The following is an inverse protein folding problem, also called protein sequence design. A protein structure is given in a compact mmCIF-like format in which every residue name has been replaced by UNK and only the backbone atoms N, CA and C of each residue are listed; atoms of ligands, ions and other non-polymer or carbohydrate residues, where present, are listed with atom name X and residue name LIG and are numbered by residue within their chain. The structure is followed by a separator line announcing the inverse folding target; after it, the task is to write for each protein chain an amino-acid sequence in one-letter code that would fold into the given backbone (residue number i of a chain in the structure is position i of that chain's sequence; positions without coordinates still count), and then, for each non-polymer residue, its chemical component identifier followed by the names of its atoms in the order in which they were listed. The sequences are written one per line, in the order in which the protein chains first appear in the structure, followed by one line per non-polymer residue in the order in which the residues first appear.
data_IF_505190205957
#
_entry.id   IF_505190205957
#
_cell.length_a   1.000
_cell.length_b   1.000
_cell.length_c   1.000
_cell.angle_alpha   90.00
_cell.angle_beta   90.00
_cell.angle_gamma   90.00
#
_symmetry.space_group_name_H-M   'P 1'
#
loop_
_entity.id
_entity.type
_entity.pdbx_description
1 polymer ?
#
# COMPACT_ATOMS: atom_id res chain seq x y z
N UNK A 1 25.02 -2.39 -65.25
CA UNK A 1 23.73 -2.46 -63.85
C UNK A 1 23.05 -3.91 -63.69
N UNK A 2 23.54 -4.06 -62.00
CA UNK A 2 22.69 -5.10 -61.46
C UNK A 2 21.62 -4.85 -60.75
N UNK A 3 20.40 -5.35 -61.35
CA UNK A 3 19.19 -5.05 -60.65
C UNK A 3 18.94 -5.60 -59.22
N UNK A 4 18.59 -4.79 -58.09
CA UNK A 4 18.36 -5.32 -56.73
C UNK A 4 17.36 -6.48 -56.84
N UNK A 5 18.09 -7.59 -56.28
CA UNK A 5 16.77 -8.88 -55.99
C UNK A 5 15.69 -8.21 -55.23
N UNK A 6 14.47 -8.38 -56.41
CA UNK A 6 13.00 -8.28 -55.48
C UNK A 6 12.81 -8.84 -54.46
N UNK A 7 13.46 -10.12 -53.91
CA UNK A 7 13.52 -10.87 -52.78
C UNK A 7 14.53 -10.05 -51.31
N UNK A 8 15.23 -9.28 -51.94
CA UNK A 8 15.31 -8.42 -50.52
C UNK A 8 14.77 -7.08 -50.74
N UNK A 9 14.04 -6.79 -51.01
CA UNK A 9 13.09 -5.92 -51.47
C UNK A 9 11.71 -5.97 -50.15
N UNK A 10 11.42 -7.18 -50.48
CA UNK A 10 10.31 -8.18 -49.76
C UNK A 10 10.56 -8.27 -48.33
N UNK A 11 11.86 -8.60 -47.89
CA UNK A 11 12.49 -9.28 -46.77
C UNK A 11 12.87 -7.86 -45.89
N UNK A 12 12.86 -7.18 -46.75
CA UNK A 12 13.14 -5.52 -45.63
C UNK A 12 11.89 -4.68 -45.62
N UNK A 13 10.85 -4.98 -46.61
CA UNK A 13 9.27 -4.65 -45.56
C UNK A 13 8.49 -5.53 -44.72
N UNK A 14 9.20 -6.77 -44.53
CA UNK A 14 8.73 -7.89 -43.54
C UNK A 14 9.19 -7.32 -42.19
N UNK A 15 10.64 -6.46 -41.77
CA UNK A 15 11.24 -6.71 -40.91
C UNK A 15 10.86 -5.20 -39.89
N UNK A 16 9.86 -4.26 -40.34
CA UNK A 16 9.16 -2.81 -39.79
C UNK A 16 8.10 -3.00 -38.77
N UNK A 17 7.52 -4.27 -38.60
CA UNK A 17 6.07 -4.61 -37.63
C UNK A 17 7.11 -4.58 -36.61
N UNK A 18 7.89 -4.00 -35.79
CA UNK A 18 8.15 -3.48 -34.36
C UNK A 18 7.01 -3.30 -34.16
N UNK A 19 6.38 -4.03 -33.29
CA UNK A 19 5.32 -3.85 -32.54
C UNK A 19 5.59 -3.01 -31.57
N UNK A 20 5.66 -1.34 -31.51
CA UNK A 20 5.75 -0.42 -30.27
C UNK A 20 4.96 -0.95 -29.56
N UNK A 21 5.08 -1.00 -28.62
CA UNK A 21 3.98 -1.54 -27.32
C UNK A 21 3.64 -0.28 -26.91
N UNK A 22 2.34 0.00 -27.64
CA UNK A 22 1.49 1.33 -27.10
C UNK A 22 1.76 1.97 -25.71
N UNK A 23 2.35 2.32 -25.39
CA UNK A 23 2.15 2.78 -23.35
C UNK A 23 1.41 3.10 -23.52
N UNK A 24 0.21 2.32 -22.63
CA UNK A 24 -1.25 2.65 -22.17
C UNK A 24 -0.89 4.25 -21.10
N UNK A 25 -1.59 5.36 -20.59
CA UNK A 25 -1.51 6.28 -20.18
C UNK A 25 -2.70 6.64 -19.54
N UNK A 26 -2.65 6.92 -18.23
CA UNK A 26 -3.65 7.27 -16.91
C UNK A 26 -4.19 8.64 -17.80
N UNK A 27 -5.91 8.37 -17.60
CA UNK A 27 -7.11 9.69 -18.47
C UNK A 27 -7.03 10.39 -17.08
N UNK A 28 -7.82 9.54 -16.38
CA UNK A 28 -8.51 9.99 -15.17
C UNK A 28 -8.60 8.59 -14.07
N UNK A 29 -8.10 9.18 -12.59
CA UNK A 29 -8.76 8.07 -11.79
C UNK A 29 -10.01 8.57 -10.59
N UNK A 30 -10.65 7.61 -10.47
CA UNK A 30 -11.75 7.78 -9.80
C UNK A 30 -12.05 6.87 -8.58
N UNK A 31 -12.35 7.77 -7.03
CA UNK A 31 -12.24 6.92 -6.26
C UNK A 31 -14.07 7.19 -5.79
N UNK A 32 -14.35 6.02 -5.39
CA UNK A 32 -15.67 5.75 -5.16
C UNK A 32 -15.79 4.97 -3.65
N UNK A 33 -16.85 5.68 -2.28
CA UNK A 33 -17.20 4.71 -1.29
C UNK A 33 -16.09 6.02 -0.46
N UNK A 34 -15.38 6.43 -0.72
CA UNK A 34 -13.99 7.25 0.22
C UNK A 34 -14.81 7.88 1.07
N UNK A 35 -15.48 7.51 2.30
CA UNK A 35 -16.11 8.60 2.95
C UNK A 35 -15.57 9.51 3.76
N UNK A 36 -14.15 8.71 4.54
CA UNK A 36 -13.06 9.00 5.57
C UNK A 36 -12.29 9.90 5.05
N UNK A 37 -11.62 9.66 4.00
CA UNK A 37 -10.57 10.14 3.35
C UNK A 37 -10.95 10.85 1.94
N UNK A 38 -10.35 12.37 1.66
CA UNK A 38 -10.84 12.91 0.57
C UNK A 38 -10.15 12.47 -0.88
N UNK A 39 -10.91 12.52 -2.05
CA UNK A 39 -10.52 11.93 -3.39
C UNK A 39 -8.64 12.73 -3.68
N UNK A 40 -8.60 13.58 -3.11
CA UNK A 40 -7.02 14.59 -2.80
C UNK A 40 -6.22 13.64 -1.91
N UNK A 41 -6.50 13.45 -0.71
CA UNK A 41 -5.64 12.27 0.16
C UNK A 41 -5.05 11.29 -0.41
N UNK A 42 -6.03 10.24 -0.76
CA UNK A 42 -6.07 9.43 -1.78
C UNK A 42 -5.25 9.00 -3.24
N UNK A 43 -4.91 10.52 -3.64
CA UNK A 43 -4.45 10.75 -5.06
C UNK A 43 -3.07 10.94 -3.95
N UNK A 44 -2.56 11.57 -3.39
CA UNK A 44 -1.06 11.70 -2.52
C UNK A 44 -0.53 10.35 -1.97
N UNK A 45 -1.24 9.24 -1.82
CA UNK A 45 -0.99 7.77 -1.75
C UNK A 45 -0.14 7.14 -2.92
N UNK A 46 -0.65 7.13 -4.07
CA UNK A 46 -1.01 6.64 -4.74
C UNK A 46 0.55 7.12 -5.88
N UNK A 47 0.73 6.45 -7.01
CA UNK A 47 1.59 6.95 -7.78
C UNK A 47 1.45 7.07 -9.31
N UNK A 48 0.33 6.14 -9.20
CA UNK A 48 -0.54 6.68 -10.86
C UNK A 48 -1.08 7.95 -10.45
N UNK A 49 -0.71 9.12 -11.89
CA UNK A 49 -1.44 10.36 -11.67
C UNK A 49 -2.37 10.81 -13.00
N UNK A 50 -3.37 11.06 -12.91
CA UNK A 50 -4.42 11.97 -13.52
C UNK A 50 -3.35 12.77 -14.85
N UNK A 51 -3.64 13.12 -15.95
CA UNK A 51 -2.36 14.33 -16.70
C UNK A 51 -3.45 15.60 -15.94
N UNK A 52 -2.14 16.23 -14.60
CA UNK A 52 -2.65 17.55 -14.64
C UNK A 52 -1.27 17.99 -15.03
N UNK A 53 -1.52 18.86 -15.90
CA UNK A 53 -0.15 20.01 -16.49
C UNK A 53 1.33 19.33 -16.82
N UNK A 54 1.24 18.46 -17.74
CA UNK A 54 2.68 17.93 -18.44
C UNK A 54 2.98 16.74 -18.08
N UNK A 55 2.67 16.45 -16.49
CA UNK A 55 3.05 14.71 -16.16
C UNK A 55 1.71 14.02 -16.74
N UNK A 56 2.62 12.84 -17.29
CA UNK A 56 1.66 11.78 -17.61
C UNK A 56 2.18 10.40 -16.92
N UNK A 57 0.78 9.85 -16.58
CA UNK A 57 1.50 8.59 -15.88
C UNK A 57 1.25 7.29 -16.91
N UNK A 58 2.48 7.05 -17.26
CA UNK A 58 2.33 5.53 -17.56
C UNK A 58 1.99 4.37 -16.79
N UNK A 59 0.84 3.96 -17.09
CA UNK A 59 0.15 2.85 -16.72
C UNK A 59 0.74 1.82 -16.98
N UNK A 60 0.67 0.71 -15.95
CA UNK A 60 0.75 -1.04 -15.80
C UNK A 60 0.07 -1.25 -15.28
N UNK A 61 -0.25 -2.68 -15.08
CA UNK A 61 -1.46 -3.40 -14.15
C UNK A 61 -0.07 -3.35 -12.78
N UNK A 62 0.89 -3.52 -13.19
CA UNK A 62 1.49 -3.85 -11.88
C UNK A 62 1.78 -2.61 -10.77
N UNK A 63 1.82 -1.31 -11.42
CA UNK A 63 1.49 0.17 -10.45
C UNK A 63 0.05 -0.08 -10.57
N UNK A 64 -0.85 0.05 -10.56
CA UNK A 64 -2.43 -0.31 -10.10
C UNK A 64 -2.56 -1.23 -9.06
N UNK A 65 -1.78 -2.60 -9.15
CA UNK A 65 -1.46 -3.15 -8.01
C UNK A 65 -0.84 -2.70 -6.61
N UNK A 66 -0.13 -2.54 -6.83
CA UNK A 66 0.87 -1.53 -5.76
C UNK A 66 0.12 -0.38 -5.08
N UNK A 67 -0.29 0.57 -6.13
CA UNK A 67 -0.95 1.48 -5.74
C UNK A 67 -2.53 1.01 -4.98
N UNK A 68 -2.97 0.45 -5.00
CA UNK A 68 -3.86 -0.44 -4.19
C UNK A 68 -3.64 -0.84 -2.59
N UNK A 69 -2.24 -1.92 -2.88
CA UNK A 69 -1.74 -1.64 -1.90
C UNK A 69 -1.18 -0.70 -0.77
N UNK A 70 -0.94 1.00 -1.32
CA UNK A 70 -0.35 1.13 -1.15
C UNK A 70 -1.65 2.20 -0.06
N UNK A 71 -3.24 1.73 -0.78
CA UNK A 71 -4.51 2.50 -0.64
C UNK A 71 -4.74 1.89 0.68
N UNK A 72 -4.98 0.32 0.74
CA UNK A 72 -5.36 -0.85 1.55
C UNK A 72 -4.06 -0.60 3.26
N UNK A 73 -2.99 -0.10 2.76
CA UNK A 73 -1.90 0.02 4.16
C UNK A 73 -2.26 1.66 4.63
N UNK A 74 -2.67 2.33 3.86
CA UNK A 74 -2.52 3.70 4.70
C UNK A 74 -4.05 3.71 5.18
N UNK A 75 -5.25 3.14 4.82
CA UNK A 75 -6.88 2.60 5.75
C UNK A 75 -5.99 2.27 7.10
N UNK A 76 -5.82 1.13 7.00
CA UNK A 76 -5.30 0.26 7.81
C UNK A 76 -4.20 0.69 8.83
N UNK A 77 -3.23 2.09 8.47
CA UNK A 77 -2.86 2.29 9.47
C UNK A 77 -3.49 3.22 10.21
N UNK A 78 -4.59 3.77 9.69
CA UNK A 78 -5.68 4.67 10.16
C UNK A 78 -6.68 3.97 10.92
N UNK A 79 -6.72 2.75 11.40
CA UNK A 79 -7.59 1.78 11.85
C UNK A 79 -8.71 1.57 11.28
N UNK A 80 -8.65 1.38 9.82
CA UNK A 80 -9.74 0.50 9.00
C UNK A 80 -8.78 -1.15 8.78
N UNK A 81 -9.30 -2.02 9.58
CA UNK A 81 -8.62 -2.40 9.50
C UNK A 81 -9.30 -4.06 8.75
N UNK A 82 -10.68 -3.56 8.57
CA UNK A 82 -11.44 -4.32 7.56
C UNK A 82 -11.49 -3.83 5.85
N UNK A 83 -10.66 -2.87 5.54
CA UNK A 83 -11.09 -2.28 4.32
C UNK A 83 -11.06 -3.52 3.19
N UNK A 84 -11.57 -3.07 2.02
CA UNK A 84 -11.81 -4.00 1.13
C UNK A 84 -11.52 -2.74 -0.44
N UNK A 85 -10.73 -2.57 -0.59
CA UNK A 85 -10.24 -2.24 -1.88
C UNK A 85 -10.47 -2.86 -3.46
N UNK A 86 -11.52 -2.51 -4.36
CA UNK A 86 -11.47 -3.08 -5.94
C UNK A 86 -10.94 -2.17 -6.86
N UNK A 87 -9.46 -2.27 -7.28
CA UNK A 87 -9.18 -1.41 -8.52
C UNK A 87 -9.35 -1.98 -9.64
N UNK A 88 -10.07 -0.97 -10.43
CA UNK A 88 -10.51 -1.50 -12.21
C UNK A 88 -9.63 -0.27 -12.96
N UNK A 89 -9.75 -0.66 -14.12
CA UNK A 89 -9.11 0.27 -15.32
C UNK A 89 -9.87 -0.45 -16.62
N UNK A 90 -10.33 0.95 -17.35
CA UNK A 90 -11.22 0.75 -18.33
C UNK A 90 -10.54 1.39 -19.65
N UNK A 91 -10.74 0.98 -20.77
CA UNK A 91 -9.59 1.28 -22.05
C UNK A 91 -10.70 2.43 -22.76
N UNK A 92 -10.58 3.95 -22.68
CA UNK A 92 -11.49 4.55 -23.10
C UNK A 92 -10.85 4.83 -24.47
N UNK A 93 -9.55 4.84 -24.92
CA UNK A 93 -8.94 4.85 -26.60
C UNK A 93 -7.54 3.90 -26.46
N UNK A 94 -7.46 3.58 -27.91
CA UNK A 94 -6.15 2.69 -27.63
C UNK A 94 -4.96 3.17 -26.92
N UNK A 95 -4.82 4.58 -26.42
CA UNK A 95 -3.63 4.78 -25.76
C UNK A 95 -4.04 5.31 -24.29
N UNK A 96 -5.59 5.60 -24.21
CA UNK A 96 -5.59 6.17 -22.68
C UNK A 96 -6.67 4.96 -21.83
N UNK A 97 -6.21 5.10 -20.82
CA UNK A 97 -7.02 4.40 -19.52
C UNK A 97 -8.03 5.21 -18.52
N UNK A 98 -8.86 5.08 -18.38
CA UNK A 98 -9.43 5.70 -16.81
C UNK A 98 -8.97 4.45 -15.46
N UNK A 99 -9.04 4.77 -14.70
CA UNK A 99 -9.17 4.02 -13.16
C UNK A 99 -9.55 4.19 -12.38
N UNK A 100 -10.60 3.22 -11.83
CA UNK A 100 -11.08 3.15 -10.58
C UNK A 100 -11.06 2.21 -9.34
N UNK A 101 -11.06 3.13 -8.30
CA UNK A 101 -11.07 2.02 -6.93
C UNK A 101 -12.45 1.97 -6.29
N UNK A 102 -12.92 1.45 -6.08
CA UNK A 102 -14.26 1.05 -5.24
C UNK A 102 -13.83 0.54 -3.87
N UNK A 103 -14.00 1.32 -2.64
CA UNK A 103 -13.78 1.69 -1.90
C UNK A 103 -14.65 0.82 -0.24
N UNK A 104 -14.48 -0.07 0.16
CA UNK A 104 -15.89 -0.37 1.38
C UNK A 104 -14.47 -0.13 2.41
N UNK A 105 -14.77 0.86 3.49
CA UNK A 105 -14.13 0.88 4.47
C UNK A 105 -14.20 0.26 5.31
N UNK A 106 -15.04 0.08 5.98
CA UNK A 106 -15.48 -1.02 7.26
C UNK A 106 -15.45 0.27 8.31
N UNK A 107 -15.39 -0.51 9.35
CA UNK A 107 -15.26 0.08 10.59
C UNK A 107 -14.23 0.82 10.92
N UNK A 108 -14.05 1.84 12.07
CA UNK A 108 -12.81 2.18 12.16
C UNK A 108 -12.40 1.34 14.07
N UNK A 109 -11.28 0.99 14.16
CA UNK A 109 -10.92 0.31 15.42
C UNK A 109 -10.35 1.62 16.31
N UNK A 110 -10.35 1.26 17.15
CA UNK A 110 -9.40 2.22 18.13
C UNK A 110 -8.83 1.15 19.15
N UNK A 111 -7.33 1.37 19.76
CA UNK A 111 -6.61 0.26 20.76
C UNK A 111 -7.19 1.28 21.89
N UNK A 112 -7.97 -0.09 22.88
CA UNK A 112 -8.89 0.04 24.14
C UNK A 112 -7.67 -0.35 24.97
N UNK A 113 -6.75 -1.36 24.87
CA UNK A 113 -5.96 -1.73 25.59
C UNK A 113 -4.61 -2.37 25.13
N UNK A 114 -3.26 -2.28 25.73
CA UNK A 114 -1.94 -2.60 25.11
C UNK A 114 -1.65 -3.94 26.78
N UNK A 115 -1.35 -5.02 26.70
CA UNK A 115 -0.89 -5.50 27.77
C UNK A 115 0.53 -6.01 27.41
N UNK A 116 1.35 -6.11 28.23
CA UNK A 116 2.80 -6.79 28.72
C UNK A 116 2.89 -7.99 29.36
N UNK A 117 3.85 -9.23 28.36
CA UNK A 117 3.81 -10.32 29.10
C UNK A 117 5.01 -10.92 29.24
N UNK A 118 5.60 -11.65 30.20
CA UNK A 118 7.03 -12.19 30.19
C UNK A 118 8.36 -11.55 30.49
N UNK A 119 7.99 -9.97 30.15
CA UNK A 119 9.17 -9.28 30.78
C UNK A 119 9.64 -9.36 31.72
N UNK A 120 10.38 -10.22 32.02
CA UNK A 120 11.12 -10.04 33.53
C UNK A 120 12.65 -9.01 33.57
N UNK A 121 12.57 -8.73 32.50
CA UNK A 121 13.83 -7.17 32.46
C UNK A 121 13.81 -6.20 32.21
N UNK A 122 12.28 -5.72 31.72
CA UNK A 122 12.47 -4.58 31.58
C UNK A 122 10.88 -4.27 32.47
N UNK A 123 10.34 -3.44 32.66
CA UNK A 123 9.03 -3.57 33.82
C UNK A 123 8.08 -2.83 32.61
N UNK A 124 6.89 -3.06 32.57
CA UNK A 124 5.72 -2.73 31.65
C UNK A 124 5.98 -1.04 31.23
N UNK A 125 6.31 -0.46 32.55
CA UNK A 125 6.58 0.78 32.50
C UNK A 125 7.11 1.55 31.69
N UNK A 126 8.37 0.90 31.93
CA UNK A 126 9.63 1.16 30.79
C UNK A 126 9.27 0.65 29.50
N UNK A 127 8.80 -0.54 29.10
CA UNK A 127 8.17 -0.65 27.73
C UNK A 127 7.18 0.43 27.07
N UNK A 128 6.47 1.18 27.96
CA UNK A 128 5.54 1.97 27.30
C UNK A 128 6.09 2.84 27.62
N UNK A 129 7.18 3.35 27.82
CA UNK A 129 8.15 4.53 27.47
C UNK A 129 8.92 4.20 26.57
N UNK A 130 9.66 3.00 25.98
CA UNK A 130 10.14 2.67 24.81
C UNK A 130 9.39 2.89 23.67
N UNK A 131 8.12 1.90 23.89
CA UNK A 131 7.21 1.81 22.48
C UNK A 131 6.66 2.99 22.07
N UNK A 132 6.29 3.79 22.70
CA UNK A 132 5.10 5.39 22.72
C UNK A 132 4.33 5.03 21.84
N UNK A 133 3.12 3.59 22.72
CA UNK A 133 1.80 3.88 21.74
C UNK A 133 0.83 4.40 22.88
N UNK A 134 -0.52 5.11 22.48
CA UNK A 134 -1.18 5.27 23.34
C UNK A 134 -2.44 4.67 23.08
N UNK A 135 -3.21 4.43 24.52
CA UNK A 135 -4.43 3.73 24.22
C UNK A 135 -5.53 4.67 24.14
N UNK A 136 -6.86 4.38 23.57
CA UNK A 136 -7.97 5.34 23.01
C UNK A 136 -7.78 5.70 21.78
N UNK A 137 -6.04 5.86 21.13
CA UNK A 137 -6.38 6.39 19.47
C UNK A 137 -6.46 5.29 18.61
N UNK A 138 -6.41 5.68 17.44
CA UNK A 138 -7.16 4.69 16.16
C UNK A 138 -6.08 3.75 16.19
N UNK A 139 -6.21 2.63 16.17
CA UNK A 139 -5.27 0.89 16.13
C UNK A 139 -4.59 1.46 14.78
N UNK A 140 -3.17 1.57 14.93
CA UNK A 140 -2.33 1.47 14.17
C UNK A 140 -1.24 0.32 14.14
N UNK A 141 -1.68 -0.56 13.01
CA UNK A 141 -0.55 -2.02 13.34
C UNK A 141 1.10 -1.92 12.75
N UNK A 142 1.23 -0.70 12.30
CA UNK A 142 2.80 0.13 12.06
C UNK A 142 2.88 0.18 13.07
N UNK A 143 2.47 1.01 14.26
CA UNK A 143 2.83 1.22 15.65
C UNK A 143 3.74 0.02 16.20
N UNK A 144 2.42 -0.86 16.58
CA UNK A 144 2.59 -1.95 17.01
C UNK A 144 4.01 -3.04 16.51
N UNK A 145 4.06 -3.19 15.20
CA UNK A 145 5.15 -3.64 14.22
C UNK A 145 6.53 -2.48 14.99
N UNK A 146 6.56 -1.57 14.93
CA UNK A 146 7.82 -0.63 15.46
C UNK A 146 7.75 -1.19 16.66
N UNK A 147 7.06 -1.04 17.43
CA UNK A 147 7.49 -1.30 19.00
C UNK A 147 7.99 -2.80 19.14
N UNK A 148 7.68 -3.93 18.63
CA UNK A 148 8.40 -4.76 18.66
C UNK A 148 9.60 -4.64 18.21
N UNK A 149 10.07 -3.93 17.00
CA UNK A 149 10.97 -3.87 16.94
C UNK A 149 12.16 -3.45 17.29
N UNK A 150 11.71 -1.81 17.89
CA UNK A 150 12.25 -1.11 19.37
C UNK A 150 12.87 -1.79 20.30
N UNK A 151 11.78 -3.03 21.11
CA UNK A 151 12.00 -4.01 22.09
C UNK A 151 12.95 -5.05 21.94
N UNK A 152 13.08 -5.54 20.72
CA UNK A 152 14.18 -6.31 20.04
C UNK A 152 15.47 -5.46 20.21
N UNK A 153 15.41 -4.80 19.42
CA UNK A 153 16.71 -3.82 19.66
C UNK A 153 17.49 -3.79 21.26
N UNK A 154 16.33 -3.45 21.80
CA UNK A 154 16.89 -2.84 23.38
C UNK A 154 17.08 -4.03 24.31
N UNK A 155 16.71 -5.15 23.94
CA UNK A 155 17.02 -7.02 24.44
C UNK A 155 18.36 -6.71 23.96
N UNK A 156 18.72 -6.66 22.47
CA UNK A 156 19.99 -7.46 22.10
C UNK A 156 20.52 -6.36 22.89
N UNK A 157 20.88 -4.89 23.28
CA UNK A 157 21.61 -3.93 24.01
C UNK A 157 21.91 -4.64 25.05
N UNK A 158 20.93 -5.32 25.87
CA UNK A 158 20.76 -5.53 27.16
C UNK A 158 21.62 -7.03 27.44
N UNK A 159 22.50 -7.63 26.07
CA UNK A 159 22.74 -8.84 26.05
C UNK A 159 22.06 -9.65 25.48
N UNK A 160 20.54 -10.22 25.71
CA UNK A 160 19.53 -11.21 25.51
C UNK A 160 19.27 -10.92 23.41
N UNK A 161 20.22 -12.33 23.10
CA UNK A 161 20.42 -12.74 21.58
C UNK A 161 19.48 -13.56 21.41
N UNK A 162 18.64 -14.19 22.26
CA UNK A 162 17.44 -15.51 22.13
C UNK A 162 16.42 -14.68 22.42
N UNK A 163 15.76 -13.88 22.04
CA UNK A 163 14.75 -13.24 22.31
C UNK A 163 13.55 -13.54 20.85
N UNK A 164 12.22 -13.81 21.13
CA UNK A 164 11.44 -13.62 20.46
C UNK A 164 10.21 -12.82 21.38
N UNK A 165 10.33 -11.90 20.35
CA UNK A 165 8.53 -11.03 21.15
C UNK A 165 7.92 -10.88 19.80
N UNK A 166 6.53 -11.12 20.14
CA UNK A 166 5.31 -11.38 19.53
C UNK A 166 4.59 -10.78 19.78
N UNK A 167 3.39 -10.37 19.13
CA UNK A 167 2.29 -9.57 19.57
C UNK A 167 0.93 -10.45 19.33
N UNK A 168 0.02 -10.38 19.94
CA UNK A 168 -1.72 -10.73 19.36
C UNK A 168 -2.41 -9.48 19.61
N UNK A 169 -3.48 -9.45 18.33
CA UNK A 169 -4.77 -8.44 18.21
C UNK A 169 -5.44 -9.39 18.38
N UNK A 170 -6.25 -8.61 19.40
CA UNK A 170 -7.81 -9.41 19.53
C UNK A 170 -8.61 -8.23 19.39
N UNK A 171 -9.65 -8.40 18.47
CA UNK A 171 -10.85 -7.13 17.98
C UNK A 171 -12.12 -7.78 18.80
N UNK A 172 -12.45 -7.01 19.61
CA UNK A 172 -13.89 -6.75 20.21
C UNK A 172 -14.88 -5.36 19.79
N UNK A 173 -15.90 -6.04 19.19
CA UNK A 173 -16.66 -4.81 18.62
C UNK A 173 -15.77 -4.27 17.49
N UNK A 174 -15.69 -2.67 18.04
CA UNK A 174 -14.60 -1.87 17.68
C UNK A 174 -13.57 -1.16 18.32
N UNK A 175 -13.17 -2.22 19.20
CA UNK A 175 -11.63 -1.97 19.61
C UNK A 175 -10.99 -3.37 19.78
N UNK A 176 -9.78 -2.54 19.93
CA UNK A 176 -8.72 -3.60 19.97
C UNK A 176 -8.17 -3.77 20.94
N UNK A 177 -7.87 -5.10 21.89
CA UNK A 177 -6.78 -5.22 22.49
C UNK A 177 -5.17 -6.12 22.01
N UNK A 178 -3.97 -5.36 22.43
CA UNK A 178 -3.15 -5.89 21.65
C UNK A 178 -2.29 -6.37 23.24
N UNK A 179 -1.73 -7.66 22.77
CA UNK A 179 -0.35 -8.46 23.79
C UNK A 179 0.91 -8.48 23.33
N UNK A 180 1.75 -8.07 23.70
CA UNK A 180 2.80 -8.02 23.22
C UNK A 180 4.03 -8.88 24.72
#
# INVERSE_FOLDING_TARGET
MKHPCKLCLIVLMLITNIFAIEKLIVSEINFNGNSFFTDHDLQSIIKLQSPELLMRSEFTPKKLKRDKISLEAYYKSNGFLNIVITAKYESISPKYIDIQFDIAEGYQYRLKKINFYGNKLISDDEIKQIVHISTNEYFNPLQIRRALKTLKRKYLMEGKVDIVIMDEVTIDEKNVTARI
#
